data_IF_793935625633
#
_entry.id   IF_793935625633
#
_cell.length_a   1.000
_cell.length_b   1.000
_cell.length_c   1.000
_cell.angle_alpha   90.00
_cell.angle_beta   90.00
_cell.angle_gamma   90.00
#
_symmetry.space_group_name_H-M   'P 1'
#
loop_
_entity.id
_entity.type
_entity.pdbx_description
1 polymer ?
#
# COMPACT_ATOMS: atom_id res chain seq x y z
N UNK A 1 -19.98 -6.32 17.51
CA UNK A 1 -18.58 -6.80 16.77
C UNK A 1 -18.47 -5.78 15.55
N UNK A 2 -17.71 -5.22 15.06
CA UNK A 2 -17.94 -4.26 14.24
C UNK A 2 -17.56 -5.02 13.07
N UNK A 3 -17.75 -4.64 11.55
CA UNK A 3 -17.78 -5.55 10.22
C UNK A 3 -15.89 -5.72 9.53
N UNK A 4 -15.58 -6.32 9.53
CA UNK A 4 -13.88 -6.23 8.85
C UNK A 4 -13.95 -6.03 7.71
N UNK A 5 -13.02 -5.06 6.90
CA UNK A 5 -13.10 -5.33 5.56
C UNK A 5 -11.67 -5.43 5.65
N UNK A 6 -11.16 -6.51 4.86
CA UNK A 6 -9.54 -6.92 4.61
C UNK A 6 -9.20 -6.59 3.24
N UNK A 7 -8.40 -5.74 3.60
CA UNK A 7 -7.45 -4.76 2.79
C UNK A 7 -5.83 -5.50 3.14
N UNK A 8 -5.41 -6.41 2.27
CA UNK A 8 -3.85 -6.49 1.57
C UNK A 8 -2.95 -5.67 1.14
N UNK A 9 -1.93 -5.26 1.75
CA UNK A 9 -0.89 -4.51 1.51
C UNK A 9 0.45 -5.07 1.01
N UNK A 10 1.13 -5.17 -0.29
CA UNK A 10 2.28 -5.88 -0.22
C UNK A 10 2.90 -5.20 -0.81
N UNK A 11 4.37 -5.56 -1.38
CA UNK A 11 5.78 -5.31 -1.39
C UNK A 11 6.64 -5.63 -1.10
N UNK A 12 7.83 -5.78 -1.56
CA UNK A 12 9.09 -6.23 -1.31
C UNK A 12 9.72 -5.39 0.06
N UNK A 13 10.60 -6.04 0.66
CA UNK A 13 11.38 -5.41 1.66
C UNK A 13 11.85 -3.49 1.91
N UNK A 14 11.16 -3.22 2.29
CA UNK A 14 11.21 -1.86 2.51
C UNK A 14 10.54 -0.86 1.11
N UNK A 15 9.80 -1.61 0.36
CA UNK A 15 9.66 -0.69 -0.73
C UNK A 15 8.23 0.08 -0.19
N UNK A 16 8.33 0.34 0.74
CA UNK A 16 7.47 1.58 1.49
C UNK A 16 6.02 1.31 1.92
N UNK A 17 5.45 0.04 2.34
CA UNK A 17 4.61 -0.11 2.29
C UNK A 17 4.02 0.53 3.99
N UNK A 18 5.08 0.51 4.74
CA UNK A 18 4.56 1.11 6.10
C UNK A 18 5.10 2.52 5.70
N UNK A 19 5.74 3.32 5.11
CA UNK A 19 5.34 5.18 5.50
C UNK A 19 4.03 5.01 4.62
N UNK A 20 3.68 4.19 3.37
CA UNK A 20 2.38 4.19 2.80
C UNK A 20 0.89 4.38 3.58
N UNK A 21 1.46 3.45 4.41
CA UNK A 21 0.46 2.94 5.77
C UNK A 21 -0.01 4.07 6.66
N UNK A 22 1.42 4.68 7.44
CA UNK A 22 1.80 5.87 7.91
C UNK A 22 1.07 7.16 7.54
N UNK A 23 1.62 6.99 5.88
CA UNK A 23 0.92 8.47 5.17
C UNK A 23 -0.43 8.31 4.84
N UNK A 24 -0.97 7.26 5.31
CA UNK A 24 -2.45 7.08 4.85
C UNK A 24 -2.84 7.48 6.23
N UNK A 25 -2.90 7.39 7.47
CA UNK A 25 -3.37 7.06 8.67
C UNK A 25 -2.65 8.47 9.92
N UNK A 26 -1.59 9.58 8.82
CA UNK A 26 -1.73 10.68 9.65
C UNK A 26 -2.39 11.89 8.32
N UNK A 27 -2.91 11.27 7.50
CA UNK A 27 -4.22 12.41 6.16
C UNK A 27 -5.56 11.88 6.89
N UNK A 28 -5.65 10.95 7.83
CA UNK A 28 -7.37 10.38 8.17
C UNK A 28 -7.76 12.28 8.74
N UNK A 29 -7.02 12.46 9.80
CA UNK A 29 -7.89 13.98 10.68
C UNK A 29 -7.86 14.67 9.61
N UNK A 30 -6.81 14.85 8.54
CA UNK A 30 -6.94 15.86 7.61
C UNK A 30 -7.93 16.07 6.69
N UNK A 31 -8.28 14.65 5.74
CA UNK A 31 -9.03 14.66 4.98
C UNK A 31 -10.43 14.44 5.52
N UNK A 32 -10.48 13.36 6.47
CA UNK A 32 -11.91 13.00 6.74
C UNK A 32 -12.59 13.78 7.46
N UNK A 33 -11.72 14.72 8.66
CA UNK A 33 -12.61 15.38 9.47
C UNK A 33 -13.13 16.36 8.86
N UNK A 34 -12.46 17.15 7.58
CA UNK A 34 -13.31 18.25 6.60
C UNK A 34 -14.65 17.58 6.04
N UNK A 35 -15.14 16.72 6.28
CA UNK A 35 -16.03 15.64 5.86
C UNK A 35 -17.10 15.79 6.99
N UNK A 36 -18.08 16.30 7.38
CA UNK A 36 -18.41 16.97 8.50
C UNK A 36 -19.58 15.64 8.94
N UNK A 37 -19.95 14.30 8.34
CA UNK A 37 -20.61 13.24 8.60
C UNK A 37 -19.96 11.98 8.93
N UNK A 38 -18.59 12.00 7.99
CA UNK A 38 -17.79 10.80 8.12
C UNK A 38 -16.49 10.90 9.09
N UNK A 39 -16.27 9.57 9.46
CA UNK A 39 -15.07 9.43 10.60
C UNK A 39 -14.18 7.91 10.66
N UNK A 40 -13.04 8.29 10.35
CA UNK A 40 -12.37 7.03 10.49
C UNK A 40 -11.50 7.35 11.50
N UNK A 41 -11.39 6.18 13.01
CA UNK A 41 -10.80 6.29 13.74
C UNK A 41 -10.01 5.24 14.09
N UNK A 42 -8.20 5.12 14.32
CA UNK A 42 -7.75 4.12 14.46
C UNK A 42 -8.24 3.20 15.77
N UNK A 43 -8.25 1.77 15.60
CA UNK A 43 -9.03 0.71 16.53
C UNK A 43 -7.66 0.61 18.14
N UNK A 44 -8.39 1.09 18.81
CA UNK A 44 -7.75 1.01 20.63
C UNK A 44 -6.17 0.45 20.87
N UNK A 45 -5.41 -0.28 19.73
CA UNK A 45 -4.71 -1.29 20.35
C UNK A 45 -3.15 -0.82 18.89
N UNK A 46 -3.47 -0.38 18.42
CA UNK A 46 -2.44 0.34 17.04
C UNK A 46 -1.98 1.84 17.16
N UNK A 47 -2.69 2.53 17.44
CA UNK A 47 -2.41 3.94 17.74
C UNK A 47 -1.30 4.00 18.05
N UNK A 48 -0.40 3.69 18.81
CA UNK A 48 0.77 4.03 18.87
C UNK A 48 1.94 3.34 18.10
N UNK A 49 1.81 2.61 17.10
CA UNK A 49 2.62 2.25 15.91
C UNK A 49 2.97 3.12 14.82
N UNK A 50 1.72 3.03 14.40
CA UNK A 50 1.55 4.14 12.98
C UNK A 50 2.01 5.41 13.70
N UNK A 51 1.85 5.85 14.63
CA UNK A 51 1.56 7.17 15.24
C UNK A 51 3.55 7.71 15.75
N UNK A 52 4.29 6.26 16.44
CA UNK A 52 5.79 6.53 16.61
C UNK A 52 5.70 6.63 14.77
N UNK A 53 5.73 5.63 14.21
CA UNK A 53 6.40 5.88 12.92
C UNK A 53 6.36 7.06 11.94
N UNK A 54 5.10 7.96 12.46
CA UNK A 54 4.93 9.30 11.21
C UNK A 54 5.81 10.01 12.30
N UNK A 55 5.44 9.76 13.73
CA UNK A 55 6.64 10.36 14.89
C UNK A 55 8.27 11.00 13.94
N UNK A 56 8.79 9.24 14.04
CA UNK A 56 10.52 8.64 13.29
C UNK A 56 10.55 9.47 12.69
N UNK A 57 9.53 9.32 11.85
CA UNK A 57 9.51 10.33 10.36
C UNK A 57 10.07 12.03 10.29
N UNK A 58 8.75 12.52 10.89
CA UNK A 58 8.88 13.80 11.33
C UNK A 58 10.45 14.52 12.02
N UNK A 59 10.58 13.28 12.93
CA UNK A 59 12.10 13.85 13.68
C UNK A 59 13.32 13.06 12.57
N UNK A 60 13.24 12.53 11.38
CA UNK A 60 14.26 12.56 10.76
C UNK A 60 14.74 13.36 9.85
N UNK A 61 13.40 13.91 9.84
CA UNK A 61 13.51 15.24 8.82
C UNK A 61 12.95 16.68 9.50
N UNK A 62 12.92 16.53 11.06
CA UNK A 62 13.07 17.48 12.08
C UNK A 62 13.99 18.50 11.87
N UNK A 63 15.46 17.29 11.52
CA UNK A 63 16.82 18.32 12.12
C UNK A 63 17.06 19.56 11.01
N UNK A 64 18.10 20.28 10.94
CA UNK A 64 18.50 21.16 9.96
C UNK A 64 19.71 20.89 9.40
N UNK A 65 20.27 19.50 10.00
CA UNK A 65 22.18 19.31 9.26
C UNK A 65 22.13 17.69 8.82
N UNK A 66 21.10 17.13 9.29
CA UNK A 66 21.66 15.19 8.41
C UNK A 66 20.74 15.56 7.46
N UNK A 67 21.82 15.95 5.82
CA UNK A 67 21.38 15.57 4.68
C UNK A 67 22.75 15.20 3.38
N UNK A 68 22.55 14.26 2.62
CA UNK A 68 21.51 13.65 2.14
C UNK A 68 21.14 12.53 3.30
N UNK A 69 19.91 12.14 2.92
CA UNK A 69 19.26 11.23 3.71
C UNK A 69 19.16 9.58 2.96
N UNK A 70 19.80 8.41 4.01
CA UNK A 70 19.02 7.42 2.98
C UNK A 70 18.24 6.78 3.39
N UNK A 71 17.28 5.97 2.28
CA UNK A 71 16.00 5.50 2.36
C UNK A 71 16.30 4.45 4.08
N UNK A 72 17.35 4.09 4.34
CA UNK A 72 17.54 2.82 5.42
C UNK A 72 17.29 3.79 6.68
N UNK A 73 17.51 5.12 6.80
CA UNK A 73 17.54 5.89 8.14
C UNK A 73 16.05 6.61 7.78
N UNK A 74 15.07 6.21 6.67
CA UNK A 74 13.89 7.33 7.18
C UNK A 74 13.11 6.29 7.39
N UNK A 75 12.84 4.74 6.76
CA UNK A 75 12.11 3.92 7.44
C UNK A 75 12.47 2.62 7.63
N UNK A 76 12.27 1.95 8.84
CA UNK A 76 13.16 0.82 9.40
C UNK A 76 11.83 0.07 9.07
N UNK A 77 12.21 -1.10 8.28
CA UNK A 77 11.78 -2.17 7.70
C UNK A 77 10.84 -2.93 9.20
N UNK A 78 9.58 -3.44 8.56
CA UNK A 78 8.71 -3.84 10.06
C UNK A 78 9.54 -5.18 9.73
N UNK A 79 10.13 -5.07 11.22
CA UNK A 79 10.61 -6.45 11.81
C UNK A 79 10.08 -7.47 12.77
N UNK A 80 9.49 -8.53 12.32
CA UNK A 80 8.85 -8.92 13.00
C UNK A 80 10.24 -10.06 14.34
N UNK A 81 10.39 -9.68 15.63
CA UNK A 81 11.63 -10.15 16.22
C UNK A 81 11.65 -11.88 16.61
N UNK A 82 13.00 -12.23 16.51
CA UNK A 82 13.39 -13.77 16.33
C UNK A 82 13.35 -13.74 17.82
N UNK A 83 13.31 -14.82 18.56
CA UNK A 83 13.66 -15.43 19.78
C UNK A 83 14.26 -16.48 19.28
N UNK A 84 15.93 -17.15 19.91
CA UNK A 84 16.40 -18.25 19.27
C UNK A 84 15.87 -18.86 20.48
N UNK A 85 15.34 -19.93 20.27
CA UNK A 85 14.87 -21.05 21.35
C UNK A 85 16.22 -22.48 20.96
N UNK A 86 16.68 -21.88 21.82
CA UNK A 86 18.09 -23.84 22.14
C UNK A 86 17.57 -24.31 22.83
N UNK A 87 17.45 -25.51 21.90
CA UNK A 87 16.80 -26.92 22.48
C UNK A 87 18.14 -27.85 22.07
N UNK A 88 18.75 -27.90 23.10
CA UNK A 88 20.20 -28.99 23.31
C UNK A 88 19.61 -30.26 23.47
N UNK A 89 19.39 -31.15 22.33
CA UNK A 89 18.75 -32.49 22.59
C UNK A 89 20.12 -33.18 22.33
N UNK A 90 21.40 -34.03 23.07
CA UNK A 90 21.94 -35.21 22.65
C UNK A 90 22.36 -35.10 21.09
N UNK A 91 23.70 -34.37 21.12
CA UNK A 91 24.86 -34.47 20.72
C UNK A 91 25.24 -34.47 18.82
N UNK A 92 23.86 -34.11 18.29
CA UNK A 92 23.63 -33.43 17.08
C UNK A 92 23.57 -32.61 16.23
N UNK A 93 24.08 -31.55 16.24
CA UNK A 93 23.68 -30.21 15.93
C UNK A 93 23.39 -30.40 14.42
N UNK A 94 21.69 -30.84 13.99
CA UNK A 94 21.00 -30.35 13.30
C UNK A 94 20.22 -29.07 13.55
N UNK A 95 20.88 -27.80 12.71
CA UNK A 95 19.45 -26.54 12.69
C UNK A 95 19.15 -26.84 11.63
N UNK A 96 17.49 -27.38 12.35
CA UNK A 96 15.93 -27.21 11.57
C UNK A 96 15.93 -26.07 12.26
N UNK A 97 15.97 -24.76 11.21
CA UNK A 97 15.39 -23.86 11.94
C UNK A 97 13.80 -23.61 12.25
N UNK A 98 12.74 -23.52 12.86
CA UNK A 98 11.59 -24.09 13.04
C UNK A 98 11.09 -22.75 13.54
N UNK A 99 10.49 -21.80 12.68
CA UNK A 99 9.91 -20.37 12.58
C UNK A 99 8.60 -20.14 13.96
N UNK A 100 8.36 -19.89 15.28
CA UNK A 100 7.49 -19.54 15.78
C UNK A 100 7.28 -18.29 15.90
N UNK A 101 5.99 -17.60 15.75
CA UNK A 101 5.86 -16.04 16.08
C UNK A 101 4.87 -16.05 17.26
N UNK A 102 4.88 -15.33 18.39
CA UNK A 102 4.21 -14.64 19.37
C UNK A 102 4.15 -13.13 19.61
N UNK A 103 2.87 -12.97 19.03
CA UNK A 103 2.41 -12.02 19.78
C UNK A 103 0.91 -12.40 20.69
N UNK A 104 0.54 -11.97 21.32
CA UNK A 104 -0.74 -12.68 22.37
C UNK A 104 -1.85 -12.80 21.55
N UNK A 105 -1.39 -14.46 21.73
CA UNK A 105 -2.84 -15.34 21.32
C UNK A 105 -3.22 -15.64 19.64
N UNK A 106 -2.36 -15.07 18.92
CA UNK A 106 -2.98 -15.32 17.54
C UNK A 106 -1.73 -15.36 16.88
N UNK A 107 -1.45 -17.22 16.26
CA UNK A 107 -0.34 -16.92 15.15
C UNK A 107 -0.93 -16.47 13.81
N UNK A 108 -0.58 -15.23 14.33
CA UNK A 108 -0.42 -14.52 12.79
C UNK A 108 0.89 -13.31 12.31
N UNK A 109 1.43 -14.23 10.76
CA UNK A 109 2.84 -13.69 10.14
C UNK A 109 2.52 -12.20 9.96
N UNK A 110 1.55 -11.56 9.85
CA UNK A 110 1.55 -10.10 9.14
C UNK A 110 0.68 -9.05 10.55
N UNK A 111 1.19 -7.76 10.05
CA UNK A 111 0.76 -6.58 11.03
C UNK A 111 -0.63 -6.16 10.99
N UNK A 112 -1.33 -6.14 11.19
CA UNK A 112 -2.95 -5.53 11.36
C UNK A 112 -3.07 -4.21 11.29
N UNK A 113 -3.67 -3.17 10.84
CA UNK A 113 -3.88 -1.67 11.30
C UNK A 113 -5.32 -1.76 10.94
N UNK A 114 -5.78 -1.42 12.15
CA UNK A 114 -7.35 -1.54 11.99
C UNK A 114 -7.88 -0.11 12.30
N UNK A 115 -8.77 0.25 11.40
CA UNK A 115 -9.80 1.50 11.39
C UNK A 115 -11.00 1.37 11.58
N UNK A 116 -11.52 1.74 12.71
CA UNK A 116 -13.05 2.37 13.22
C UNK A 116 -13.68 3.37 11.83
N UNK A 117 -14.25 2.52 11.08
CA UNK A 117 -15.23 3.81 9.69
C UNK A 117 -17.10 3.72 10.54
N UNK A 118 -17.24 5.21 10.29
CA UNK A 118 -18.50 5.52 10.85
C UNK A 118 -19.33 7.03 10.48
N UNK A 119 -19.72 7.18 10.92
CA UNK A 119 -20.16 8.64 11.45
C UNK A 119 -20.07 9.34 12.06
N UNK A 120 -19.37 10.45 12.38
CA UNK A 120 -18.90 11.13 13.40
C UNK A 120 -19.70 11.12 15.09
N UNK A 121 -19.16 11.28 15.76
CA UNK A 121 -19.98 10.83 16.99
C UNK A 121 -21.01 10.03 17.29
N UNK A 122 -20.93 8.87 15.94
CA UNK A 122 -21.79 7.56 16.23
C UNK A 122 -20.97 6.71 16.62
N UNK A 123 -21.71 4.80 16.99
CA UNK A 123 -20.62 3.99 16.97
C UNK A 123 -20.42 4.00 15.64
N UNK A 124 -18.84 3.07 15.35
CA UNK A 124 -18.35 2.69 14.28
C UNK A 124 -19.49 1.66 13.75
N UNK A 125 -19.52 1.58 12.28
CA UNK A 125 -19.87 0.17 11.50
C UNK A 125 -19.26 -0.70 10.92
N UNK A 126 -18.03 -0.09 10.18
CA UNK A 126 -16.77 -0.76 9.70
C UNK A 126 -15.98 -1.12 10.46
N UNK A 127 -14.69 -2.02 10.07
CA UNK A 127 -13.50 -1.72 10.57
C UNK A 127 -12.88 -2.30 9.17
N UNK A 128 -11.93 -0.95 8.96
CA UNK A 128 -10.93 -1.65 7.85
C UNK A 128 -9.73 -2.28 8.32
N UNK A 129 -9.34 -3.14 8.04
CA UNK A 129 -8.37 -3.94 8.15
C UNK A 129 -7.35 -3.98 7.51
N UNK A 130 -6.18 -3.05 7.46
CA UNK A 130 -4.89 -3.04 6.32
C UNK A 130 -4.20 -4.28 7.33
N UNK A 131 -3.78 -5.31 6.13
CA UNK A 131 -2.95 -6.39 6.55
C UNK A 131 -1.45 -5.83 5.82
N UNK A 132 -0.27 -5.09 6.80
CA UNK A 132 0.56 -5.26 6.35
C UNK A 132 1.71 -6.19 6.17
N UNK A 133 1.98 -6.87 4.84
CA UNK A 133 2.99 -8.23 4.65
C UNK A 133 4.16 -8.05 4.95
N UNK A 134 5.04 -8.47 6.04
CA UNK A 134 6.47 -8.54 5.44
C UNK A 134 7.08 -9.08 4.11
N UNK A 135 8.39 -8.13 3.79
CA UNK A 135 8.29 -8.56 2.09
C UNK A 135 8.87 -9.60 2.21
N UNK A 136 9.93 -10.20 2.97
CA UNK A 136 10.56 -11.30 3.56
C UNK A 136 9.74 -12.47 3.23
N UNK A 137 8.36 -12.63 3.13
CA UNK A 137 7.34 -13.57 3.64
C UNK A 137 7.27 -13.92 1.91
N UNK A 138 7.34 -12.74 0.84
CA UNK A 138 7.25 -13.22 -0.31
C UNK A 138 7.96 -14.13 -0.98
N UNK A 139 9.11 -14.06 -0.54
CA UNK A 139 10.01 -15.38 -0.78
C UNK A 139 9.75 -16.60 0.06
N UNK A 140 9.60 -16.57 1.04
CA UNK A 140 9.46 -17.57 2.30
C UNK A 140 8.11 -18.13 2.35
N UNK A 141 7.29 -17.66 1.90
CA UNK A 141 5.69 -18.12 2.40
C UNK A 141 5.16 -17.87 1.76
N UNK A 142 4.87 -18.27 0.12
CA UNK A 142 4.04 -17.47 -1.19
C UNK A 142 2.55 -18.12 -1.11
N UNK A 143 2.49 -19.43 -0.14
CA UNK A 143 1.79 -20.04 -0.46
C UNK A 143 0.12 -18.84 0.20
N UNK A 144 0.88 -18.36 1.37
CA UNK A 144 -0.17 -17.64 2.49
C UNK A 144 -0.14 -16.20 1.72
N UNK A 145 0.45 -15.74 1.03
CA UNK A 145 0.64 -14.85 0.37
C UNK A 145 -0.74 -14.79 -0.73
N UNK A 146 -0.83 -15.69 -1.11
CA UNK A 146 -1.46 -16.43 -2.46
C UNK A 146 -3.16 -16.72 -1.89
N UNK A 147 -3.54 -16.99 -0.89
CA UNK A 147 -4.60 -16.95 0.01
C UNK A 147 -5.01 -16.05 0.52
N UNK A 148 -3.91 -14.57 0.75
CA UNK A 148 -4.59 -13.30 1.46
C UNK A 148 -4.93 -12.54 0.47
N UNK A 149 -4.34 -12.89 -0.94
CA UNK A 149 -4.86 -11.87 -2.22
C UNK A 149 -6.07 -12.70 -2.51
N UNK A 150 -6.21 -13.75 -2.52
CA UNK A 150 -7.22 -14.26 -2.90
C UNK A 150 -8.50 -14.30 -2.14
N UNK A 151 -8.35 -14.61 -0.60
CA UNK A 151 -9.15 -14.03 0.36
C UNK A 151 -9.55 -12.63 0.32
N UNK A 152 -9.13 -11.86 0.63
CA UNK A 152 -9.12 -10.16 0.30
C UNK A 152 -10.02 -9.52 -0.84
N UNK A 153 -10.87 -8.69 -0.98
CA UNK A 153 -11.33 -7.70 -2.26
C UNK A 153 -10.32 -6.59 -2.36
N UNK A 154 -9.49 -6.12 -1.80
CA UNK A 154 -8.69 -5.16 -2.02
C UNK A 154 -7.04 -5.34 -1.75
N UNK A 155 -5.97 -5.55 -2.82
CA UNK A 155 -5.20 -5.51 -2.71
C UNK A 155 -4.00 -4.15 -3.33
N UNK A 156 -3.47 -3.67 -2.24
CA UNK A 156 -2.72 -2.39 -2.58
C UNK A 156 -1.34 -3.06 -2.82
N UNK A 157 -0.42 -2.49 -3.90
CA UNK A 157 0.49 -2.53 -4.13
C UNK A 157 1.43 -1.74 -3.98
N UNK A 158 2.63 -1.45 -2.65
CA UNK A 158 3.24 -0.24 -2.56
C UNK A 158 4.67 -0.40 -3.76
N UNK A 159 4.71 0.34 -4.84
CA UNK A 159 5.57 0.60 -5.79
C UNK A 159 6.67 1.58 -5.20
N UNK A 160 7.77 0.91 -5.26
CA UNK A 160 9.03 2.22 -5.10
C UNK A 160 9.25 2.91 -6.02
N UNK A 161 8.75 4.05 -6.22
CA UNK A 161 8.82 4.68 -7.66
C UNK A 161 10.36 5.30 -7.53
N UNK A 162 11.41 5.63 -6.84
CA UNK A 162 13.07 5.40 -7.56
C UNK A 162 13.63 4.34 -8.10
N UNK A 163 12.93 3.37 -7.52
CA UNK A 163 13.35 1.73 -8.44
C UNK A 163 12.58 1.92 -9.38
N UNK A 164 11.35 2.26 -9.58
CA UNK A 164 10.94 2.46 -10.81
C UNK A 164 11.39 3.03 -12.38
N UNK A 165 11.70 4.19 -11.56
CA UNK A 165 12.07 5.51 -12.65
C UNK A 165 13.34 5.67 -12.90
N UNK A 166 14.24 5.23 -11.85
CA UNK A 166 15.66 5.53 -12.29
C UNK A 166 16.69 4.24 -12.99
N UNK A 167 17.16 4.18 -13.98
CA UNK A 167 18.20 3.02 -15.08
C UNK A 167 19.24 3.57 -14.56
N UNK A 168 19.92 2.18 -13.97
CA UNK A 168 21.17 1.99 -13.50
C UNK A 168 22.09 1.83 -14.74
N UNK A 169 22.02 1.29 -16.16
CA UNK A 169 22.45 1.41 -17.23
C UNK A 169 21.72 0.45 -18.24
N UNK A 170 22.28 1.23 -19.38
CA UNK A 170 21.72 -0.28 -20.40
C UNK A 170 22.10 -1.35 -20.74
N UNK A 171 22.65 -2.11 -19.77
CA UNK A 171 23.53 -3.35 -19.67
C UNK A 171 22.29 -4.12 -19.01
N UNK A 172 22.02 -3.59 -18.26
CA UNK A 172 20.77 -4.44 -17.03
C UNK A 172 19.64 -3.07 -16.79
N UNK A 173 18.97 -3.19 -18.02
CA UNK A 173 17.62 -2.30 -17.50
C UNK A 173 16.88 -2.55 -16.66
N UNK A 174 16.14 -1.82 -15.74
CA UNK A 174 15.09 -1.96 -15.08
C UNK A 174 15.43 -3.28 -13.82
N UNK A 175 16.82 -3.22 -13.34
CA UNK A 175 17.32 -4.29 -12.51
C UNK A 175 16.73 -3.49 -11.09
N UNK A 176 16.54 -2.28 -10.84
CA UNK A 176 15.82 -1.84 -9.51
C UNK A 176 14.82 -2.59 -9.68
N UNK A 177 13.51 -2.60 -10.63
CA UNK A 177 12.25 -2.53 -10.59
C UNK A 177 12.25 -4.28 -10.56
N UNK A 178 13.16 -4.77 -11.00
CA UNK A 178 12.69 -6.10 -10.75
C UNK A 178 12.97 -6.70 -9.57
N UNK A 179 14.02 -6.04 -9.01
CA UNK A 179 14.24 -6.57 -7.18
C UNK A 179 13.07 -6.37 -6.33
N UNK A 180 12.97 -4.84 -6.52
CA UNK A 180 12.15 -4.31 -5.59
C UNK A 180 11.12 -4.19 -5.39
N UNK A 181 10.36 -4.26 -7.28
CA UNK A 181 8.71 -3.68 -7.65
C UNK A 181 8.71 -5.54 -8.16
N UNK A 182 8.80 -6.20 -8.48
CA UNK A 182 8.61 -7.30 -9.31
C UNK A 182 9.26 -8.55 -8.69
N UNK A 183 9.69 -8.66 -7.61
CA UNK A 183 9.98 -9.46 -6.73
C UNK A 183 11.13 -10.99 -7.38
N UNK A 184 11.72 -10.32 -8.40
CA UNK A 184 12.93 -10.76 -9.58
C UNK A 184 14.28 -10.52 -8.81
N UNK A 185 14.68 -11.42 -7.94
CA UNK A 185 15.78 -11.33 -6.95
C UNK A 185 16.82 -11.73 -8.34
N UNK A 186 17.04 -11.03 -9.39
CA UNK A 186 18.20 -11.52 -10.41
C UNK A 186 18.37 -13.15 -10.65
N UNK A 187 17.12 -14.36 -10.38
CA UNK A 187 16.63 -14.99 -10.83
C UNK A 187 15.27 -15.14 -11.26
N UNK A 188 14.80 -15.58 -12.85
CA UNK A 188 13.56 -16.04 -12.99
C UNK A 188 12.71 -17.09 -11.82
N UNK A 189 12.38 -16.52 -11.13
CA UNK A 189 11.51 -17.39 -9.98
C UNK A 189 10.22 -17.51 -10.30
N UNK A 190 9.80 -18.87 -9.74
CA UNK A 190 7.86 -19.13 -10.05
C UNK A 190 7.19 -17.83 -8.81
N UNK A 191 7.99 -17.37 -7.91
CA UNK A 191 7.63 -16.34 -6.89
C UNK A 191 7.91 -14.91 -6.91
N UNK A 192 7.64 -14.28 -8.72
CA UNK A 192 7.38 -12.90 -8.72
C UNK A 192 6.05 -12.61 -8.76
N UNK A 193 5.52 -11.24 -8.87
CA UNK A 193 4.58 -10.56 -8.15
C UNK A 193 3.80 -11.78 -9.16
N UNK A 194 3.57 -11.54 -11.08
CA UNK A 194 2.67 -11.88 -11.62
C UNK A 194 2.45 -13.46 -11.36
N UNK A 195 3.18 -14.22 -11.06
CA UNK A 195 3.03 -15.55 -11.15
C UNK A 195 1.97 -15.43 -9.53
N UNK A 196 2.22 -14.78 -8.70
CA UNK A 196 1.42 -14.79 -7.28
C UNK A 196 0.11 -13.93 -7.30
N UNK A 197 -0.21 -13.51 -8.61
CA UNK A 197 -1.37 -13.11 -8.87
C UNK A 197 -2.11 -13.76 -9.33
N UNK A 198 -1.23 -14.38 -10.91
CA UNK A 198 -2.15 -15.85 -11.83
C UNK A 198 -2.90 -16.83 -11.00
N UNK A 199 -2.09 -17.24 -9.92
CA UNK A 199 -2.54 -18.54 -8.96
C UNK A 199 -3.48 -18.00 -8.09
N UNK A 200 -3.43 -16.53 -7.51
CA UNK A 200 -4.32 -15.83 -6.52
C UNK A 200 -5.57 -16.25 -7.43
N UNK A 201 -5.53 -15.71 -8.78
CA UNK A 201 -6.99 -15.20 -9.20
C UNK A 201 -7.55 -16.34 -10.04
N UNK A 202 -6.35 -17.46 -10.25
CA UNK A 202 -7.45 -18.86 -11.05
C UNK A 202 -8.71 -19.21 -11.12
N UNK A 203 -9.00 -18.70 -9.75
CA UNK A 203 -10.58 -19.16 -9.61
C UNK A 203 -11.22 -17.84 -9.26
N UNK A 204 -11.09 -16.44 -9.51
CA UNK A 204 -11.40 -15.58 -9.07
C UNK A 204 -13.07 -15.48 -8.61
N UNK A 205 -13.01 -15.06 -6.88
CA UNK A 205 -14.67 -15.10 -6.65
C UNK A 205 -14.64 -13.87 -6.33
N UNK A 206 -15.92 -13.26 -6.88
CA UNK A 206 -16.32 -11.77 -6.83
C UNK A 206 -15.57 -11.31 -7.28
N UNK A 207 -16.07 -9.88 -6.66
CA UNK A 207 -15.05 -8.32 -7.63
C UNK A 207 -13.97 -8.52 -6.35
N UNK A 208 -13.23 -7.41 -7.33
CA UNK A 208 -11.51 -7.25 -6.83
C UNK A 208 -11.24 -5.84 -7.10
N UNK A 209 -10.60 -5.28 -6.00
CA UNK A 209 -9.61 -4.22 -6.63
C UNK A 209 -8.02 -3.80 -6.32
N UNK A 210 -7.73 -3.83 -7.48
CA UNK A 210 -6.24 -3.48 -7.57
C UNK A 210 -5.47 -2.16 -7.55
N UNK A 211 -5.13 -1.79 -6.40
CA UNK A 211 -4.63 -0.29 -6.14
C UNK A 211 -2.85 -0.40 -6.52
N UNK A 212 -2.44 0.32 -7.61
CA UNK A 212 -0.94 0.36 -7.89
C UNK A 212 -0.84 1.84 -6.98
N UNK A 213 0.13 1.84 -5.92
CA UNK A 213 0.37 2.76 -5.02
C UNK A 213 1.62 3.22 -5.42
N UNK A 214 2.15 3.92 -5.82
CA UNK A 214 3.88 4.44 -6.30
C UNK A 214 3.81 5.62 -4.57
N UNK A 215 4.74 4.96 -4.66
CA UNK A 215 5.24 5.62 -3.12
C UNK A 215 6.91 6.65 -3.65
N UNK A 216 6.98 7.57 -2.42
CA UNK A 216 8.36 8.04 -2.96
C UNK A 216 8.02 8.96 -3.91
N UNK A 217 7.07 9.42 -4.24
CA UNK A 217 7.22 9.47 -6.08
C UNK A 217 7.06 11.47 -6.10
N UNK A 218 7.60 11.97 -5.18
CA UNK A 218 7.50 13.38 -5.34
C UNK A 218 8.04 14.19 -6.57
N UNK A 219 8.80 13.33 -6.33
CA UNK A 219 9.86 14.20 -7.52
C UNK A 219 9.48 13.56 -9.11
N UNK A 220 8.61 12.89 -9.55
CA UNK A 220 7.94 12.54 -10.72
C UNK A 220 6.48 12.72 -10.04
N UNK A 221 5.93 13.68 -9.50
CA UNK A 221 4.28 14.34 -9.60
C UNK A 221 4.70 15.59 -9.38
N UNK A 222 5.55 16.56 -9.33
CA UNK A 222 6.05 18.11 -9.12
C UNK A 222 5.37 18.44 -10.72
N UNK A 223 5.01 18.02 -12.31
CA UNK A 223 4.15 18.85 -12.84
C UNK A 223 3.63 17.45 -13.48
N UNK A 224 2.59 18.19 -14.58
CA UNK A 224 1.45 17.10 -15.61
C UNK A 224 2.76 16.18 -16.59
N UNK A 225 4.09 16.45 -16.59
CA UNK A 225 4.51 15.68 -18.03
C UNK A 225 5.28 14.68 -17.18
N UNK A 226 5.88 14.82 -16.19
CA UNK A 226 6.81 14.20 -15.29
C UNK A 226 5.67 13.32 -14.54
N UNK A 227 4.30 13.19 -14.50
CA UNK A 227 3.57 12.24 -13.37
C UNK A 227 3.08 11.40 -15.08
N UNK A 228 2.63 11.71 -15.97
CA UNK A 228 2.61 11.23 -17.06
C UNK A 228 3.79 10.14 -17.66
N UNK A 229 5.01 10.87 -17.48
CA UNK A 229 5.65 9.50 -17.28
C UNK A 229 6.11 8.50 -16.04
N UNK A 230 5.46 8.97 -15.21
CA UNK A 230 5.68 8.02 -14.06
C UNK A 230 4.54 6.86 -14.75
N UNK A 231 3.05 7.61 -15.11
CA UNK A 231 2.12 5.97 -15.19
C UNK A 231 2.65 5.60 -16.36
N UNK A 232 3.28 6.14 -17.38
CA UNK A 232 4.08 5.21 -18.96
C UNK A 232 5.20 4.20 -18.31
N UNK A 233 5.83 4.39 -17.35
CA UNK A 233 6.56 3.45 -16.71
C UNK A 233 5.99 2.68 -15.68
N UNK A 234 5.20 2.68 -14.75
CA UNK A 234 3.81 1.65 -14.38
C UNK A 234 3.12 1.28 -15.20
N UNK A 235 2.76 1.32 -16.55
CA UNK A 235 2.26 0.77 -17.72
C UNK A 235 3.44 -0.48 -18.13
N UNK A 236 4.33 0.62 -18.59
CA UNK A 236 5.37 -0.75 -19.02
C UNK A 236 6.32 -1.18 -18.06
N UNK A 237 6.22 -1.07 -17.25
CA UNK A 237 6.98 -2.29 -15.78
C UNK A 237 6.02 -3.45 -15.46
N UNK A 238 4.64 -2.58 -14.90
CA UNK A 238 3.95 -3.76 -14.68
C UNK A 238 3.30 -4.39 -15.74
N UNK A 239 3.34 -4.72 -17.23
CA UNK A 239 2.92 -4.94 -18.49
C UNK A 239 2.26 -6.04 -17.83
N UNK A 240 3.19 -7.26 -17.73
CA UNK A 240 2.40 -8.48 -17.76
C UNK A 240 1.32 -9.02 -16.97
N UNK A 241 1.29 -8.02 -15.29
CA UNK A 241 0.56 -8.31 -14.44
C UNK A 241 -0.89 -7.67 -15.35
N UNK A 242 -0.55 -6.35 -15.90
CA UNK A 242 -1.51 -5.53 -16.18
C UNK A 242 -2.06 -6.48 -16.98
N UNK A 243 -1.62 -7.22 -18.37
CA UNK A 243 -1.94 -7.60 -19.57
C UNK A 243 -3.37 -9.37 -18.52
N UNK A 244 -2.11 -10.18 -17.89
CA UNK A 244 -3.39 -10.94 -16.65
C UNK A 244 -4.48 -10.16 -16.53
N UNK A 245 -4.53 -8.78 -15.67
CA UNK A 245 -5.52 -8.46 -14.90
C UNK A 245 -6.47 -7.98 -15.97
N UNK A 246 -6.13 -7.79 -17.66
CA UNK A 246 -6.77 -7.54 -18.32
C UNK A 246 -7.84 -8.43 -19.06
N UNK A 247 -7.77 -9.70 -18.84
CA UNK A 247 -8.32 -10.84 -19.57
C UNK A 247 -9.52 -11.06 -18.12
N UNK A 248 -9.33 -10.26 -17.03
CA UNK A 248 -10.59 -10.40 -15.80
C UNK A 248 -11.12 -9.13 -15.79
N UNK A 249 -11.29 -8.01 -16.59
CA UNK A 249 -11.74 -6.68 -16.74
C UNK A 249 -12.74 -6.79 -16.09
N UNK A 250 -13.73 -7.57 -15.92
CA UNK A 250 -15.45 -7.93 -15.60
C UNK A 250 -15.03 -7.77 -14.04
N UNK A 251 -13.94 -8.28 -13.54
CA UNK A 251 -14.26 -8.83 -12.18
C UNK A 251 -12.98 -8.19 -11.37
N UNK A 252 -12.38 -7.42 -12.24
CA UNK A 252 -10.77 -6.39 -11.51
C UNK A 252 -11.08 -5.23 -11.91
N UNK A 253 -10.82 -4.67 -10.75
CA UNK A 253 -10.71 -2.85 -11.40
C UNK A 253 -9.58 -2.51 -11.06
N UNK A 254 -8.22 -1.83 -11.62
CA UNK A 254 -6.96 -1.27 -11.43
C UNK A 254 -7.16 -0.04 -11.34
N UNK A 255 -6.33 0.75 -10.35
CA UNK A 255 -6.14 1.66 -10.30
C UNK A 255 -4.74 2.13 -9.75
N UNK A 256 -4.38 3.62 -10.29
CA UNK A 256 -2.88 4.13 -9.99
C UNK A 256 -3.22 5.37 -8.94
N UNK A 257 -2.76 5.11 -7.94
CA UNK A 257 -2.68 6.06 -6.88
C UNK A 257 -1.66 6.46 -6.16
N UNK A 258 -0.56 6.89 -6.84
CA UNK A 258 0.48 7.73 -6.35
C UNK A 258 0.37 8.25 -4.89
N UNK A 259 1.27 8.41 -4.08
CA UNK A 259 1.64 8.47 -2.57
C UNK A 259 2.56 9.45 -2.48
N UNK A 260 2.48 10.92 -2.92
CA UNK A 260 3.68 11.38 -2.00
C UNK A 260 3.95 11.43 -0.15
N UNK A 261 4.50 10.27 -0.09
CA UNK A 261 4.94 9.64 1.18
C UNK A 261 5.67 10.65 2.20
N UNK A 262 6.72 11.40 1.31
CA UNK A 262 7.71 12.44 2.50
C UNK A 262 7.55 13.72 2.07
N UNK A 263 6.39 14.39 0.60
CA UNK A 263 6.01 15.02 0.75
C UNK A 263 7.14 16.30 0.22
N UNK A 264 7.39 17.04 0.92
CA UNK A 264 8.27 17.97 0.93
C UNK A 264 9.79 18.04 0.63
N UNK A 265 9.97 16.21 0.15
CA UNK A 265 11.48 15.95 0.52
C UNK A 265 11.91 14.98 -0.33
N UNK A 266 12.01 15.49 -1.49
CA UNK A 266 12.23 14.71 -3.01
C UNK A 266 13.98 13.80 -2.98
N UNK A 267 13.10 12.97 -4.10
CA UNK A 267 14.86 12.31 -4.82
C UNK A 267 15.94 12.76 -5.12
N UNK A 268 17.34 12.96 -4.83
CA UNK A 268 17.83 13.47 -4.93
C UNK A 268 18.49 12.68 -6.10
N UNK A 269 19.60 11.61 -5.90
CA UNK A 269 20.23 10.90 -6.58
C UNK A 269 20.31 9.18 -6.12
N UNK A 270 21.27 8.53 -6.32
CA UNK A 270 21.39 7.48 -6.01
C UNK A 270 23.09 7.39 -5.87
N UNK A 271 23.14 7.14 -4.66
CA UNK A 271 24.62 7.58 -3.86
C UNK A 271 25.57 6.28 -4.60
N UNK A 272 25.28 5.00 -5.02
CA UNK A 272 26.25 3.88 -5.33
C UNK A 272 25.67 3.76 -6.66
N UNK A 273 26.22 3.71 -7.77
CA UNK A 273 26.23 3.31 -9.03
C UNK A 273 25.20 1.58 -9.49
N UNK A 274 25.78 1.49 -8.79
CA UNK A 274 25.68 -0.33 -8.96
C UNK A 274 25.00 -0.76 -7.41
N UNK A 275 24.46 -0.36 -6.71
CA UNK A 275 23.75 -0.74 -5.75
C UNK A 275 22.53 0.08 -5.27
N UNK A 276 21.35 -0.71 -4.80
CA UNK A 276 19.72 0.29 -4.57
C UNK A 276 20.32 1.29 -3.32
N UNK A 277 20.34 2.74 -3.46
CA UNK A 277 20.70 3.65 -2.48
C UNK A 277 20.37 5.01 -2.70
N UNK A 278 19.34 5.20 -3.03
CA UNK A 278 18.42 6.45 -2.94
C UNK A 278 18.67 7.52 -1.81
N UNK A 279 18.99 8.72 -2.51
CA UNK A 279 19.50 9.83 -1.22
C UNK A 279 18.46 10.85 -1.41
N UNK A 280 18.16 11.45 -0.42
CA UNK A 280 16.82 12.57 -0.59
C UNK A 280 17.09 13.64 0.08
N UNK A 281 16.43 14.73 -0.78
CA UNK A 281 16.87 16.15 0.26
C UNK A 281 15.43 16.95 -0.24
N UNK A 282 15.56 17.83 1.46
CA UNK A 282 14.84 18.66 1.53
C UNK A 282 14.59 19.82 0.12
N UNK A 283 13.10 20.33 -0.07
CA UNK A 283 12.97 21.36 -1.20
C UNK A 283 13.64 22.77 -0.80
N UNK A 284 13.51 23.03 0.26
CA UNK A 284 14.02 23.63 1.22
C UNK A 284 14.61 23.56 2.32
N UNK A 285 15.52 24.49 3.03
CA UNK A 285 16.20 24.11 4.51
C UNK A 285 15.38 23.83 5.61
N UNK A 286 14.38 24.76 5.32
CA UNK A 286 13.01 24.64 6.42
C UNK A 286 11.44 23.79 6.10
N UNK A 287 12.02 23.20 4.58
CA UNK A 287 10.58 22.14 4.29
C UNK A 287 10.44 20.82 5.19
N UNK A 288 9.19 20.46 5.63
CA UNK A 288 9.38 19.80 6.88
C UNK A 288 8.58 18.35 6.13
N UNK A 289 8.70 17.32 6.59
CA UNK A 289 7.68 16.36 6.51
C UNK A 289 6.48 16.57 6.53
N UNK A 290 5.61 16.12 5.11
CA UNK A 290 4.38 16.70 4.65
C UNK A 290 4.04 16.26 3.78
N UNK A 291 3.31 14.87 4.10
CA UNK A 291 3.11 13.60 2.73
C UNK A 291 1.63 14.03 2.28
N UNK A 292 1.26 13.69 0.81
CA UNK A 292 0.28 14.13 0.37
C UNK A 292 -0.43 12.76 -0.54
N UNK A 293 -1.78 13.04 -0.59
CA UNK A 293 -2.41 11.83 -1.71
C UNK A 293 -2.77 10.86 -1.08
N UNK A 294 -2.09 10.64 0.79
CA UNK A 294 -2.52 9.46 1.15
C UNK A 294 -4.18 8.79 1.63
N UNK A 295 -5.08 10.09 1.51
CA UNK A 295 -6.34 9.65 1.22
C UNK A 295 -6.91 9.26 0.16
N UNK A 296 -6.21 9.23 -1.31
CA UNK A 296 -6.69 8.61 -2.40
C UNK A 296 -6.64 7.10 -2.54
N UNK A 297 -5.85 6.30 -2.17
CA UNK A 297 -6.18 4.72 -1.97
C UNK A 297 -7.26 4.52 -0.93
N UNK A 298 -8.05 5.49 -0.07
CA UNK A 298 -8.90 4.72 0.58
C UNK A 298 -10.02 5.37 -0.09
N UNK A 299 -10.31 6.36 -0.70
CA UNK A 299 -11.55 6.96 -1.57
C UNK A 299 -11.62 5.70 -2.56
N UNK A 300 -10.83 5.03 -3.23
CA UNK A 300 -10.57 4.40 -4.17
C UNK A 300 -11.48 2.78 -3.83
N UNK A 301 -11.03 2.40 -2.43
CA UNK A 301 -11.10 1.76 -1.38
C UNK A 301 -12.80 1.56 -1.40
N UNK A 302 -13.13 3.06 -0.48
CA UNK A 302 -14.59 3.29 -0.24
C UNK A 302 -15.20 3.14 -1.47
N UNK A 303 -15.18 3.90 -2.76
CA UNK A 303 -15.42 3.64 -3.92
C UNK A 303 -16.35 2.25 -4.40
N UNK A 304 -15.15 1.62 -4.71
CA UNK A 304 -15.14 0.23 -4.43
C UNK A 304 -16.69 -0.76 -3.62
N UNK A 305 -16.59 -0.59 -2.62
CA UNK A 305 -16.78 -1.10 -1.10
C UNK A 305 -18.48 -0.38 -1.65
N UNK A 306 -18.93 0.56 -1.34
CA UNK A 306 -19.82 1.23 -2.32
C UNK A 306 -20.41 0.83 -3.09
N UNK A 307 -20.49 0.65 -4.19
CA UNK A 307 -20.79 -0.03 -5.44
C UNK A 307 -20.99 -1.36 -5.13
N UNK A 308 -20.50 -2.26 -4.43
CA UNK A 308 -20.67 -3.69 -4.23
C UNK A 308 -21.74 -3.58 -3.24
N UNK A 309 -22.14 -2.36 -2.17
CA UNK A 309 -23.42 -2.53 -1.09
C UNK A 309 -24.55 -1.78 -2.20
N UNK A 310 -24.95 -1.48 -3.33
CA UNK A 310 -25.41 -0.96 -4.40
C UNK A 310 -26.12 -2.21 -4.88
N UNK A 311 -24.91 -2.81 -5.55
CA UNK A 311 -25.22 -3.45 -6.77
C UNK A 311 -25.96 -4.90 -5.94
N UNK A 312 -25.78 -5.62 -4.71
CA UNK A 312 -25.87 -6.50 -4.07
C UNK A 312 -26.29 -6.39 -2.64
N UNK A 313 -27.52 -5.54 -2.51
CA UNK A 313 -27.95 -4.99 -0.95
C UNK A 313 -28.29 -6.06 0.22
N UNK A 314 -28.56 -7.76 -0.55
CA UNK A 314 -28.68 -8.48 0.26
C UNK A 314 -27.54 -9.06 1.19
N UNK A 315 -26.31 -9.16 0.68
CA UNK A 315 -25.47 -9.82 1.17
C UNK A 315 -24.70 -8.47 1.85
N UNK A 316 -24.56 -6.72 1.31
CA UNK A 316 -24.01 -5.72 2.15
C UNK A 316 -24.75 -5.11 2.97
N UNK A 317 -26.64 -5.18 3.12
CA UNK A 317 -27.14 -4.57 3.83
C UNK A 317 -27.17 -5.19 5.64
N UNK A 318 -26.38 -6.17 5.48
CA UNK A 318 -26.13 -6.68 7.30
C UNK A 318 -24.99 -5.86 7.73
N UNK A 319 -24.32 -5.14 6.00
CA UNK A 319 -22.97 -4.53 6.74
C UNK A 319 -23.11 -2.99 7.32
N UNK A 320 -24.30 -2.05 6.16
CA UNK A 320 -24.76 -1.22 6.06
C UNK A 320 -26.01 -1.20 7.12
N UNK A 321 -27.11 -1.58 6.92
CA UNK A 321 -28.07 -1.91 7.51
C UNK A 321 -29.13 -0.67 6.42
N UNK A 322 -29.97 0.07 6.91
CA UNK A 322 -30.45 1.71 6.31
C UNK A 322 -30.63 2.99 6.78
N UNK A 323 -28.81 2.75 6.75
CA UNK A 323 -28.48 3.95 7.33
C UNK A 323 -28.07 4.90 6.01
N UNK A 324 -28.88 5.59 5.57
CA UNK A 324 -28.66 5.95 3.77
C UNK A 324 -27.58 7.52 4.63
N UNK A 325 -27.44 7.91 5.88
CA UNK A 325 -26.51 8.69 6.24
C UNK A 325 -25.14 9.00 6.03
N UNK A 326 -24.98 7.35 6.55
CA UNK A 326 -23.59 7.22 6.32
C UNK A 326 -22.96 6.15 5.44
N UNK A 327 -24.12 6.12 4.10
CA UNK A 327 -23.99 5.14 2.78
C UNK A 327 -23.51 6.93 2.20
N UNK A 328 -24.24 8.02 2.17
CA UNK A 328 -24.22 9.09 1.57
C UNK A 328 -22.76 10.05 2.25
N UNK A 329 -22.58 9.38 3.29
CA UNK A 329 -21.30 10.48 3.84
C UNK A 329 -19.88 9.27 3.06
N UNK A 330 -19.98 8.25 2.76
CA UNK A 330 -19.22 7.69 2.33
C UNK A 330 -19.11 7.83 0.93
N UNK A 331 -19.73 7.99 0.74
CA UNK A 331 -20.14 8.56 -0.97
C UNK A 331 -19.64 9.72 -1.47
N UNK A 332 -19.80 10.93 -0.30
CA UNK A 332 -19.70 12.40 -0.87
C UNK A 332 -17.95 12.03 -0.75
N UNK A 333 -17.24 11.38 0.20
CA UNK A 333 -15.93 11.15 0.48
C UNK A 333 -15.46 10.49 -1.11
N UNK A 334 -15.59 9.69 -1.07
CA UNK A 334 -15.95 8.62 -2.55
C UNK A 334 -15.14 9.31 -3.81
N UNK A 335 -16.47 10.50 -4.20
CA UNK A 335 -16.24 11.21 -5.21
C UNK A 335 -15.01 12.46 -4.87
N UNK A 336 -14.25 12.32 -4.24
CA UNK A 336 -13.05 13.20 -4.25
C UNK A 336 -11.65 12.44 -4.57
N UNK A 337 -12.29 11.61 -5.51
CA UNK A 337 -11.27 10.51 -6.20
C UNK A 337 -10.70 11.92 -7.54
N UNK A 338 -9.41 11.72 -6.94
CA UNK A 338 -8.65 12.19 -8.45
C UNK A 338 -8.62 11.24 -9.36
N UNK A 339 -8.74 12.06 -10.68
CA UNK A 339 -9.24 11.18 -12.20
C UNK A 339 -10.45 10.33 -12.27
N UNK A 340 -11.77 10.45 -11.34
CA UNK A 340 -12.76 10.55 -11.65
C UNK A 340 -13.14 10.88 -13.01
N UNK A 341 -13.41 9.96 -14.22
CA UNK A 341 -13.74 10.34 -15.82
C UNK A 341 -15.16 11.27 -15.23
N UNK A 342 -15.87 10.94 -14.55
CA UNK A 342 -16.93 11.64 -14.55
C UNK A 342 -16.72 12.97 -14.56
N UNK A 343 -15.77 13.79 -13.80
CA UNK A 343 -15.79 15.11 -13.18
C UNK A 343 -14.74 15.65 -14.41
N UNK A 344 -14.14 15.31 -15.42
CA UNK A 344 -13.40 16.10 -16.48
C UNK A 344 -12.39 16.39 -16.06
N UNK A 345 -11.46 15.99 -14.96
CA UNK A 345 -10.30 16.39 -14.18
C UNK A 345 -9.56 15.40 -14.16
N UNK A 346 -8.69 15.52 -15.14
CA UNK A 346 -7.51 13.88 -15.46
C UNK A 346 -6.75 14.84 -14.58
N UNK A 347 -6.40 13.99 -13.05
CA UNK A 347 -5.30 14.20 -12.31
C UNK A 347 -4.28 14.34 -12.15
N UNK A 348 -3.20 14.70 -13.34
CA UNK A 348 -1.82 13.63 -13.99
C UNK A 348 -1.32 12.91 -12.82
N UNK A 349 -1.15 11.50 -13.27
CA UNK A 349 -0.95 10.60 -12.53
C UNK A 349 -1.45 9.67 -11.90
N UNK A 350 -2.75 10.23 -11.71
CA UNK A 350 -3.95 9.62 -11.52
C UNK A 350 -4.60 8.93 -12.39
N UNK A 351 -5.05 7.24 -12.24
CA UNK A 351 -5.98 6.64 -13.45
C UNK A 351 -6.34 5.38 -13.09
N UNK A 352 -7.70 5.26 -14.01
CA UNK A 352 -8.30 4.41 -13.43
C UNK A 352 -7.97 3.29 -14.81
N UNK A 353 -7.19 2.17 -14.55
CA UNK A 353 -6.55 1.37 -15.96
C UNK A 353 -7.64 0.84 -16.46
N UNK A 354 -8.23 -0.11 -15.73
CA UNK A 354 -9.51 -0.78 -16.15
C UNK A 354 -10.49 -1.04 -15.08
N UNK A 355 -11.71 -1.73 -15.43
CA UNK A 355 -12.95 -2.03 -14.61
C UNK A 355 -13.46 -1.19 -13.48
N UNK A 356 -13.98 0.39 -14.52
CA UNK A 356 -14.29 1.74 -14.30
C UNK A 356 -15.86 1.36 -13.34
N UNK A 357 -16.54 0.06 -14.41
CA UNK A 357 -17.77 -0.33 -14.08
C UNK A 357 -17.65 -0.67 -12.62
N UNK A 358 -16.67 -1.24 -12.23
CA UNK A 358 -16.68 -1.53 -10.80
C UNK A 358 -16.26 -0.88 -9.65
N UNK A 359 -16.10 0.49 -9.54
CA UNK A 359 -15.94 1.74 -8.83
C UNK A 359 -17.12 2.60 -8.87
#
# INVERSE_FOLDING_TARGET
MNKEFDITVIGSVRAGKTSLLSTIYSQFSEVIELDNDLEIRPARDLDDSLGNYVQDLQNAFGTTTQMPLNNADVVQPTVISKTKDNHTLNGRSSSTTDYTYKLNGLNSSDIEYRFNLGQKNKKPKIQLVLRDYPGEQLADHPKDVIRRIRDCAVTMIAIDTPALMIEESKRQPWRFHKDRNLFENGKPGPNNLCSIFEEAYKEINGKKLVVLAPVKCEKWMADPACADQLLERIKLGYKPLLDLLASMKDNVAVVVTPVETLGNIIYAYMDQPNAYSPQFMKETILAKYNPRYGDQPLRYILRFVIKRFLENPGFWFHWFGNDKPFVSAMDNFARGCKADPLRGNMASGFTVIQGSQLL
#
